data_IF_779854358734
#
_entry.id   IF_779854358734
#
_cell.length_a   1.000
_cell.length_b   1.000
_cell.length_c   1.000
_cell.angle_alpha   90.00
_cell.angle_beta   90.00
_cell.angle_gamma   90.00
#
_symmetry.space_group_name_H-M   'P 1'
#
loop_
_entity.id
_entity.type
_entity.pdbx_description
1 polymer ?
#
# COMPACT_ATOMS: atom_id res chain seq x y z
N UNK A 1 -7.69 -16.42 7.81
CA UNK A 1 -8.49 -15.56 7.67
C UNK A 1 -8.85 -14.91 7.00
N UNK A 2 -9.79 -14.76 6.21
CA UNK A 2 -9.91 -13.46 5.11
C UNK A 2 -10.08 -12.24 5.42
N UNK A 3 -9.11 -11.73 5.23
CA UNK A 3 -8.97 -9.72 5.77
C UNK A 3 -10.90 -9.61 5.56
N UNK A 4 -11.50 -9.01 6.73
CA UNK A 4 -12.72 -7.63 6.04
C UNK A 4 -11.93 -6.69 5.46
N UNK A 5 -13.40 -6.31 4.11
CA UNK A 5 -12.68 -5.78 3.19
C UNK A 5 -12.98 -4.80 4.04
N UNK A 6 -12.39 -3.15 3.35
CA UNK A 6 -12.19 -1.75 4.02
C UNK A 6 -13.39 -1.17 3.43
N UNK A 7 -14.99 -0.54 4.15
CA UNK A 7 -15.94 0.58 3.48
C UNK A 7 -15.12 1.83 3.64
N UNK A 8 -14.59 1.93 2.32
CA UNK A 8 -13.85 3.12 1.48
C UNK A 8 -14.94 4.34 1.15
N UNK A 9 -16.25 3.90 0.67
CA UNK A 9 -17.54 4.37 0.01
C UNK A 9 -17.35 6.30 0.37
N UNK A 10 -17.35 6.43 1.04
CA UNK A 10 -17.20 8.03 2.09
C UNK A 10 -15.47 8.26 2.61
N UNK A 11 -14.70 7.66 1.97
CA UNK A 11 -13.71 8.14 2.26
C UNK A 11 -12.42 9.70 1.79
N UNK A 12 -12.23 10.76 2.30
CA UNK A 12 -11.80 11.69 1.84
C UNK A 12 -9.94 10.99 0.93
N UNK A 13 -9.67 12.14 0.30
CA UNK A 13 -8.11 11.61 0.17
C UNK A 13 -7.40 11.48 0.95
N UNK A 14 -7.61 12.36 1.93
CA UNK A 14 -6.75 12.23 3.52
C UNK A 14 -6.86 11.18 3.97
N UNK A 15 -8.05 10.48 4.24
CA UNK A 15 -8.37 9.17 4.62
C UNK A 15 -7.34 8.09 4.00
N UNK A 16 -7.41 8.28 2.54
CA UNK A 16 -6.41 7.21 1.80
C UNK A 16 -5.08 7.58 1.81
N UNK A 17 -4.51 8.87 2.25
CA UNK A 17 -3.38 8.97 2.62
C UNK A 17 -2.77 8.72 3.80
N UNK A 18 -3.69 8.85 4.84
CA UNK A 18 -3.24 8.51 6.18
C UNK A 18 -3.52 6.93 6.38
N UNK A 19 -4.71 6.24 6.28
CA UNK A 19 -4.51 4.41 5.78
C UNK A 19 -3.18 4.12 4.99
N UNK A 20 -2.87 4.51 3.99
CA UNK A 20 -1.48 3.98 3.34
C UNK A 20 -0.18 4.72 3.97
N UNK A 21 0.01 5.27 4.96
CA UNK A 21 1.40 5.99 5.38
C UNK A 21 1.15 4.96 6.68
N UNK A 22 0.15 5.02 7.39
CA UNK A 22 0.34 4.10 8.38
C UNK A 22 0.37 2.20 7.94
N UNK A 23 -0.25 1.86 6.88
CA UNK A 23 -0.16 0.29 6.61
C UNK A 23 1.25 0.21 6.50
N UNK A 24 1.71 0.85 5.62
CA UNK A 24 2.97 1.08 5.06
C UNK A 24 3.96 0.92 6.14
N UNK A 25 4.00 1.44 7.26
CA UNK A 25 4.92 1.47 8.28
C UNK A 25 4.61 0.61 9.22
N UNK A 26 3.28 0.00 9.42
CA UNK A 26 3.57 -1.54 9.92
C UNK A 26 4.05 -2.86 9.14
N UNK A 27 4.26 -2.24 7.72
CA UNK A 27 4.69 -3.15 6.55
C UNK A 27 5.93 -2.91 7.02
N UNK A 28 6.78 -1.98 7.17
CA UNK A 28 8.45 -1.56 7.39
C UNK A 28 9.09 -2.19 8.95
N UNK A 29 7.73 -1.78 9.85
CA UNK A 29 8.08 -2.53 11.27
C UNK A 29 8.05 -4.37 11.26
N UNK A 30 7.12 -4.60 10.78
CA UNK A 30 7.19 -5.98 10.26
C UNK A 30 8.43 -6.84 9.64
N UNK A 31 8.68 -6.19 8.55
CA UNK A 31 9.65 -6.81 7.57
C UNK A 31 11.11 -6.39 9.17
N UNK A 32 11.38 -5.09 9.64
CA UNK A 32 12.52 -5.13 10.57
C UNK A 32 12.40 -6.27 11.50
N UNK A 33 10.97 -6.19 12.43
CA UNK A 33 10.82 -7.50 13.50
C UNK A 33 11.35 -9.05 12.82
N UNK A 34 11.40 -9.07 11.94
CA UNK A 34 11.48 -10.67 10.91
C UNK A 34 12.96 -10.59 11.14
N UNK A 35 13.57 -9.64 10.69
CA UNK A 35 15.38 -9.19 10.44
C UNK A 35 15.88 -9.25 11.84
N UNK A 36 15.56 -9.45 12.56
CA UNK A 36 16.32 -9.27 14.31
C UNK A 36 17.07 -10.44 14.56
N UNK A 37 18.03 -10.49 14.54
CA UNK A 37 18.94 -11.98 15.30
C UNK A 37 18.41 -12.78 16.22
N UNK A 38 17.29 -12.51 17.14
CA UNK A 38 16.71 -13.04 18.06
C UNK A 38 15.12 -14.03 17.34
N UNK A 39 14.72 -13.54 16.33
CA UNK A 39 14.33 -14.54 15.61
C UNK A 39 14.27 -15.40 14.57
N UNK A 40 15.86 -16.27 14.91
CA UNK A 40 16.45 -17.03 14.35
C UNK A 40 18.12 -17.21 15.08
N UNK A 41 18.04 -18.25 16.29
CA UNK A 41 19.04 -18.75 16.95
C UNK A 41 19.92 -19.41 16.13
N UNK A 42 18.97 -20.72 15.37
CA UNK A 42 19.56 -21.33 14.06
C UNK A 42 19.07 -22.71 15.11
N UNK A 43 18.60 -22.76 16.15
CA UNK A 43 17.94 -24.37 17.48
C UNK A 43 16.60 -23.64 17.62
N UNK A 44 16.20 -22.30 17.66
CA UNK A 44 14.72 -22.50 18.45
C UNK A 44 13.92 -21.40 17.50
N UNK A 45 12.72 -22.00 16.92
CA UNK A 45 11.45 -21.54 15.95
C UNK A 45 10.20 -20.75 17.18
N UNK A 46 10.05 -19.68 17.18
CA UNK A 46 9.35 -18.78 17.46
C UNK A 46 8.06 -18.66 16.61
N UNK A 47 6.87 -19.04 16.80
CA UNK A 47 5.59 -18.85 16.68
C UNK A 47 5.38 -17.65 16.17
N UNK A 48 5.73 -16.64 17.20
CA UNK A 48 5.60 -15.28 17.02
C UNK A 48 6.36 -14.60 15.40
N UNK A 49 7.12 -15.42 15.16
CA UNK A 49 8.08 -14.63 13.77
C UNK A 49 6.99 -15.04 12.53
N UNK A 50 6.66 -16.14 12.53
CA UNK A 50 5.06 -16.77 11.82
C UNK A 50 4.40 -15.74 11.40
N UNK A 51 4.18 -15.36 12.96
CA UNK A 51 2.87 -14.08 12.54
C UNK A 51 2.93 -12.78 12.32
N UNK A 52 4.62 -12.62 12.28
CA UNK A 52 4.86 -11.13 11.81
C UNK A 52 5.67 -11.35 10.52
N UNK A 53 5.98 -12.94 9.73
CA UNK A 53 6.20 -12.55 8.28
C UNK A 53 4.59 -12.99 7.71
N UNK A 54 3.85 -13.33 8.12
CA UNK A 54 2.01 -13.06 7.38
C UNK A 54 1.22 -12.15 7.50
N UNK A 55 1.77 -11.49 8.79
CA UNK A 55 1.37 -9.72 9.17
C UNK A 55 1.95 -8.91 7.71
N UNK A 56 3.24 -8.81 7.84
CA UNK A 56 4.14 -7.88 7.00
C UNK A 56 3.99 -8.36 5.55
N UNK A 57 3.73 -9.39 4.54
CA UNK A 57 4.08 -10.05 3.42
C UNK A 57 2.61 -10.42 2.99
N UNK A 58 1.69 -10.45 3.69
CA UNK A 58 0.43 -10.85 3.65
C UNK A 58 -0.59 -10.03 3.53
N UNK A 59 -0.78 -9.64 5.16
CA UNK A 59 -1.66 -9.07 5.33
C UNK A 59 -1.81 -7.23 4.70
N UNK A 60 -0.64 -6.63 4.68
CA UNK A 60 -0.33 -5.62 4.44
C UNK A 60 -0.45 -5.21 3.31
N UNK A 61 0.27 -6.56 2.53
CA UNK A 61 0.45 -6.25 1.25
C UNK A 61 -1.18 -6.51 0.39
N UNK A 62 -2.14 -7.62 1.25
CA UNK A 62 -3.60 -7.48 0.66
C UNK A 62 -4.31 -6.16 1.04
N UNK A 63 -3.83 -5.25 1.91
CA UNK A 63 -4.65 -4.04 2.47
C UNK A 63 -4.25 -2.67 1.33
N UNK A 64 -3.06 -3.09 1.20
CA UNK A 64 -2.22 -1.84 0.46
C UNK A 64 -2.78 -1.70 -0.77
N UNK A 65 -3.14 -3.20 -1.71
CA UNK A 65 -4.04 -3.26 -2.56
C UNK A 65 -5.17 -3.33 -3.16
N UNK A 66 -5.53 -3.49 -1.82
CA UNK A 66 -7.24 -2.96 -1.71
C UNK A 66 -7.41 -1.36 -1.51
N UNK A 67 -6.72 -1.06 -0.92
CA UNK A 67 -6.91 0.58 -0.79
C UNK A 67 -6.17 1.42 -1.96
N UNK A 68 -5.50 0.82 -2.68
CA UNK A 68 -4.81 1.58 -4.13
C UNK A 68 -5.78 1.47 -5.32
N UNK A 69 -6.61 -0.05 -5.43
CA UNK A 69 -7.26 -0.48 -6.44
C UNK A 69 -8.51 0.66 -6.30
N UNK A 70 -9.13 0.85 -4.65
CA UNK A 70 -10.22 1.53 -4.58
C UNK A 70 -9.90 3.09 -5.19
N UNK A 71 -8.81 3.72 -4.73
CA UNK A 71 -8.05 5.05 -4.92
C UNK A 71 -8.18 5.10 -7.07
N UNK A 72 -7.81 3.71 -8.00
CA UNK A 72 -7.66 3.88 -8.73
C UNK A 72 -8.72 4.39 -9.97
N UNK A 73 -10.02 3.93 -8.96
CA UNK A 73 -11.36 4.17 -9.93
C UNK A 73 -12.03 5.19 -9.22
N UNK A 74 -11.46 5.76 -8.35
CA UNK A 74 -12.37 7.02 -7.90
C UNK A 74 -12.02 8.60 -8.55
N UNK A 75 -12.93 9.54 -8.12
CA UNK A 75 -12.59 10.64 -8.91
C UNK A 75 -12.60 11.45 -7.89
N UNK A 76 -11.87 12.64 -7.25
CA UNK A 76 -12.58 13.94 -6.49
C UNK A 76 -13.02 14.96 -7.87
N UNK A 77 -13.85 16.02 -6.39
CA UNK A 77 -14.36 16.95 -7.29
C UNK A 77 -13.35 18.32 -7.21
N UNK A 78 -12.83 18.27 -6.16
CA UNK A 78 -11.54 19.24 -6.03
C UNK A 78 -10.23 18.93 -6.77
N UNK A 79 -9.79 19.67 -7.54
CA UNK A 79 -9.03 19.82 -8.02
C UNK A 79 -7.53 19.66 -7.27
N UNK A 80 -7.44 19.87 -5.98
CA UNK A 80 -6.22 20.10 -5.04
C UNK A 80 -6.37 17.95 -4.63
N UNK A 81 -7.65 17.46 -4.62
CA UNK A 81 -7.73 16.58 -4.04
C UNK A 81 -6.91 15.43 -5.00
N UNK A 82 -8.00 15.39 -6.36
CA UNK A 82 -7.42 14.87 -7.80
C UNK A 82 -5.51 14.99 -7.38
N UNK A 83 -5.16 16.51 -7.92
CA UNK A 83 -4.01 15.85 -7.70
C UNK A 83 -2.99 15.34 -6.41
N UNK A 84 -3.43 14.95 -5.73
CA UNK A 84 -3.17 14.34 -4.31
C UNK A 84 -2.92 12.73 -4.64
N UNK A 85 -4.52 12.38 -5.06
CA UNK A 85 -4.81 11.65 -5.37
C UNK A 85 -3.61 10.92 -6.60
N UNK A 86 -3.57 11.52 -7.62
CA UNK A 86 -2.54 11.43 -8.36
C UNK A 86 -0.74 10.97 -7.83
N UNK A 87 -0.51 11.64 -7.34
CA UNK A 87 0.73 11.87 -6.59
C UNK A 87 0.49 10.14 -5.39
N UNK A 88 0.00 10.02 -5.06
CA UNK A 88 -0.55 9.33 -4.08
C UNK A 88 -0.07 7.56 -5.13
N UNK A 89 -0.85 7.66 -6.16
CA UNK A 89 -0.86 6.70 -6.73
C UNK A 89 0.26 6.27 -8.22
N UNK A 90 0.83 7.43 -8.08
CA UNK A 90 2.83 7.47 -8.56
C UNK A 90 3.30 6.87 -7.91
N UNK A 91 3.11 7.63 -6.19
CA UNK A 91 4.10 7.46 -4.92
C UNK A 91 4.27 5.70 -4.79
N UNK A 92 2.94 5.07 -4.87
CA UNK A 92 2.86 3.81 -4.49
C UNK A 92 3.47 2.81 -6.03
N UNK A 93 3.32 3.46 -7.22
CA UNK A 93 3.92 2.27 -8.03
C UNK A 93 5.79 2.77 -8.29
N UNK A 94 6.02 3.90 -7.69
CA UNK A 94 7.01 3.78 -7.21
C UNK A 94 8.23 2.58 -6.08
N UNK A 95 7.14 2.73 -5.04
CA UNK A 95 7.59 1.75 -4.14
C UNK A 95 7.67 0.08 -4.15
N UNK A 96 6.12 0.37 -4.60
CA UNK A 96 5.47 -1.90 -5.09
C UNK A 96 5.09 -2.13 -6.16
N UNK A 97 5.49 -0.85 -7.76
CA UNK A 97 4.98 -1.22 -8.79
C UNK A 97 6.37 -2.72 -8.88
N UNK A 98 5.93 -3.44 -10.24
CA UNK A 98 7.06 -4.20 -10.78
C UNK A 98 8.36 -3.63 -11.38
N UNK A 99 9.12 -4.01 -10.99
CA UNK A 99 10.77 -3.51 -11.18
C UNK A 99 10.56 -3.64 -12.61
N UNK A 100 10.37 -2.41 -13.31
CA UNK A 100 9.97 -1.96 -15.05
C UNK A 100 8.83 -1.85 -15.16
N UNK A 101 7.65 -1.59 -15.03
CA UNK A 101 6.54 -0.23 -15.18
C UNK A 101 7.55 0.86 -15.86
N UNK A 102 7.64 0.94 -16.55
CA UNK A 102 8.43 2.47 -17.15
C UNK A 102 7.33 3.30 -16.69
N UNK A 103 7.97 4.60 -16.36
CA UNK A 103 7.97 5.75 -15.98
C UNK A 103 6.77 6.34 -17.06
N UNK A 104 6.89 5.63 -18.34
CA UNK A 104 5.91 5.81 -19.34
C UNK A 104 4.44 5.64 -19.15
N UNK A 105 4.24 4.25 -18.89
CA UNK A 105 2.64 3.54 -17.45
C UNK A 105 2.18 4.94 -16.80
N UNK A 106 2.85 5.46 -16.14
CA UNK A 106 2.65 6.16 -15.16
C UNK A 106 2.28 7.84 -15.89
N UNK A 107 3.31 7.99 -16.72
CA UNK A 107 2.65 9.31 -17.92
C UNK A 107 1.54 9.15 -18.45
N UNK A 108 1.70 7.76 -18.97
CA UNK A 108 -0.46 7.39 -19.82
C UNK A 108 -1.07 7.79 -19.12
N UNK A 109 -1.20 7.08 -17.88
CA UNK A 109 -2.38 6.75 -16.58
C UNK A 109 -2.36 8.53 -16.22
N UNK A 110 -1.29 9.52 -16.02
CA UNK A 110 -1.70 11.27 -15.73
C UNK A 110 -1.94 11.84 -17.01
N UNK A 111 -1.77 11.63 -18.07
CA UNK A 111 -2.36 11.87 -19.24
C UNK A 111 -3.78 11.59 -19.97
N UNK A 112 -4.17 10.49 -19.62
CA UNK A 112 -5.51 10.03 -19.58
C UNK A 112 -6.34 10.61 -18.99
N UNK A 113 -6.07 10.83 -17.20
CA UNK A 113 -6.51 11.40 -16.35
C UNK A 113 -6.66 13.08 -16.20
N UNK A 114 -5.85 13.65 -17.01
CA UNK A 114 -5.93 14.84 -17.61
C UNK A 114 -6.97 15.14 -18.31
N UNK A 115 -6.93 14.59 -19.43
CA UNK A 115 -7.71 14.45 -20.42
C UNK A 115 -9.18 14.19 -20.56
N UNK A 116 -9.61 13.46 -19.37
CA UNK A 116 -10.90 13.40 -19.22
C UNK A 116 -11.21 13.94 -18.22
#
# INVERSE_FOLDING_TARGET
MTPESLDMTDWSILDFELAYDGIRQVAEAALWLQNQPRAYDGSQYYAGADFIVELGEGWCASVLDELMGALRIRRFSERADEDRRLRLLIRDMTHHGPAGDPIEAIVQLVTEQRAA
#
